data_IF_766372095433
#
_entry.id   IF_766372095433
#
_cell.length_a   1.000
_cell.length_b   1.000
_cell.length_c   1.000
_cell.angle_alpha   90.00
_cell.angle_beta   90.00
_cell.angle_gamma   90.00
#
_symmetry.space_group_name_H-M   'P 1'
#
loop_
_entity.id
_entity.type
_entity.pdbx_description
1 polymer ?
#
# COMPACT_ATOMS: atom_id res chain seq x y z
N UNK A 1 2.45 -7.27 18.59
CA UNK A 1 2.83 -7.78 17.52
C UNK A 1 4.34 -7.70 16.37
N UNK A 2 4.87 -8.35 16.93
CA UNK A 2 6.14 -8.75 15.66
C UNK A 2 5.91 -9.33 14.37
N UNK A 3 5.53 -8.22 13.33
CA UNK A 3 5.27 -8.80 12.17
C UNK A 3 6.94 -9.26 11.55
N UNK A 4 6.67 -10.58 11.50
CA UNK A 4 8.28 -11.35 10.51
C UNK A 4 8.45 -10.12 9.33
N UNK A 5 9.71 -9.72 9.38
CA UNK A 5 9.91 -8.64 8.05
C UNK A 5 9.72 -9.05 7.01
N UNK A 6 10.06 -10.54 6.82
CA UNK A 6 10.47 -10.81 5.22
C UNK A 6 8.27 -11.41 5.24
N UNK A 7 7.14 -11.24 6.04
CA UNK A 7 6.11 -11.57 5.61
C UNK A 7 5.43 -10.28 4.95
N UNK A 8 6.03 -9.02 5.35
CA UNK A 8 5.61 -7.67 5.24
C UNK A 8 6.27 -7.16 3.91
N UNK A 9 7.69 -7.41 4.01
CA UNK A 9 8.20 -7.43 2.06
C UNK A 9 7.50 -8.43 1.18
N UNK A 10 7.32 -9.95 1.59
CA UNK A 10 6.40 -10.43 0.63
C UNK A 10 5.15 -9.79 0.36
N UNK A 11 4.74 -9.30 1.18
CA UNK A 11 3.17 -8.32 0.94
C UNK A 11 3.52 -7.64 0.56
N UNK A 12 4.67 -6.54 0.04
CA UNK A 12 4.65 -5.24 -0.31
C UNK A 12 5.38 -5.66 -1.93
N UNK A 13 5.82 -6.62 -2.05
CA UNK A 13 5.95 -7.19 -4.02
C UNK A 13 4.31 -7.78 -4.02
N UNK A 14 3.70 -8.30 -3.64
CA UNK A 14 2.75 -8.70 -4.34
C UNK A 14 1.72 -7.36 -4.71
N UNK A 15 1.99 -6.98 -3.45
CA UNK A 15 1.14 -4.62 -4.23
C UNK A 15 1.47 -4.54 -5.24
N UNK A 16 3.16 -4.47 -5.35
CA UNK A 16 3.59 -4.08 -6.31
C UNK A 16 3.40 -4.83 -8.08
N UNK A 17 3.66 -6.02 -7.45
CA UNK A 17 2.95 -6.70 -8.45
C UNK A 17 1.59 -6.33 -9.07
N UNK A 18 0.54 -6.40 -8.20
CA UNK A 18 -0.91 -5.86 -8.41
C UNK A 18 -0.34 -4.36 -9.63
N UNK A 19 0.22 -3.46 -8.64
CA UNK A 19 0.27 -2.20 -9.20
C UNK A 19 0.50 -2.36 -11.09
N UNK A 20 1.70 -2.99 -11.02
CA UNK A 20 2.29 -3.08 -12.35
C UNK A 20 1.76 -4.04 -13.25
N UNK A 21 0.76 -4.58 -13.11
CA UNK A 21 -0.37 -5.17 -13.97
C UNK A 21 -1.89 -4.08 -14.15
N UNK A 22 -2.07 -3.58 -13.30
CA UNK A 22 -3.06 -2.49 -13.71
C UNK A 22 -2.66 -1.62 -14.44
N UNK A 23 -1.39 -0.53 -14.31
CA UNK A 23 -0.84 0.17 -14.92
C UNK A 23 -0.03 0.09 -16.03
N UNK A 24 0.34 -1.38 -16.38
CA UNK A 24 1.02 -1.89 -17.38
C UNK A 24 2.53 -1.05 -17.12
N UNK A 25 3.02 -1.79 -15.85
CA UNK A 25 4.36 -1.30 -15.94
C UNK A 25 5.54 -1.86 -15.61
N UNK A 26 6.67 -2.01 -16.06
CA UNK A 26 7.56 -2.67 -15.50
C UNK A 26 7.65 -2.97 -14.28
N UNK A 27 8.05 -3.97 -13.31
CA UNK A 27 7.57 -4.67 -11.82
C UNK A 27 8.61 -3.03 -10.89
N UNK A 28 9.73 -3.01 -11.52
CA UNK A 28 10.74 -2.16 -10.89
C UNK A 28 10.31 -0.43 -10.39
N UNK A 29 9.59 0.12 -11.77
CA UNK A 29 8.62 1.32 -11.61
C UNK A 29 7.67 1.22 -10.44
N UNK A 30 6.92 -0.17 -10.82
CA UNK A 30 5.98 -0.08 -9.60
C UNK A 30 6.56 -0.62 -8.34
N UNK A 31 7.62 -0.88 -7.88
CA UNK A 31 7.89 -0.84 -6.43
C UNK A 31 8.31 0.14 -6.11
N UNK A 32 9.26 1.06 -7.11
CA UNK A 32 9.33 2.58 -7.01
C UNK A 32 7.51 3.54 -6.53
N UNK A 33 6.86 3.00 -7.40
CA UNK A 33 5.40 4.03 -7.32
C UNK A 33 4.95 3.55 -6.09
N UNK A 34 4.65 2.29 -5.67
CA UNK A 34 4.19 1.65 -4.04
C UNK A 34 4.84 2.36 -2.91
N UNK A 35 6.23 2.32 -2.94
CA UNK A 35 6.73 2.76 -1.78
C UNK A 35 6.81 4.47 -1.51
N UNK A 36 6.46 5.05 -2.69
CA UNK A 36 6.46 6.73 -2.71
C UNK A 36 5.28 6.87 -2.63
N UNK A 37 4.08 5.79 -3.40
CA UNK A 37 2.57 6.49 -2.75
C UNK A 37 1.30 5.88 -2.08
N UNK A 38 1.85 4.51 -1.45
CA UNK A 38 1.51 3.59 -0.64
C UNK A 38 1.85 3.75 1.05
N UNK A 39 3.51 3.97 0.71
CA UNK A 39 4.06 3.97 2.18
C UNK A 39 4.70 5.27 2.31
N UNK A 40 5.09 6.44 1.61
CA UNK A 40 5.69 7.70 1.83
C UNK A 40 6.77 7.61 2.57
N UNK A 41 7.71 6.75 1.15
CA UNK A 41 8.88 6.51 1.68
C UNK A 41 9.62 7.10 0.26
N UNK A 42 10.79 7.32 0.44
CA UNK A 42 11.63 8.09 -0.77
C UNK A 42 12.25 7.09 -1.69
N UNK A 43 12.00 5.65 -1.18
CA UNK A 43 12.39 4.62 -2.66
C UNK A 43 11.56 3.61 -2.05
N UNK A 44 11.84 2.41 -2.81
CA UNK A 44 11.64 0.85 -2.59
C UNK A 44 12.75 0.15 -1.83
N UNK A 45 13.94 1.01 -1.83
CA UNK A 45 15.19 0.91 -0.56
C UNK A 45 14.92 0.93 0.48
N UNK A 46 14.22 2.08 0.49
CA UNK A 46 13.99 2.89 1.89
C UNK A 46 13.05 2.62 2.81
N UNK A 47 11.82 1.75 1.75
CA UNK A 47 11.16 1.11 2.78
C UNK A 47 11.53 0.01 3.18
N UNK A 48 12.16 -0.60 2.27
CA UNK A 48 12.89 -1.82 2.86
C UNK A 48 13.55 -1.69 4.18
N UNK A 49 14.47 -0.93 4.53
CA UNK A 49 15.16 -0.36 5.71
C UNK A 49 14.51 -0.09 6.48
N UNK A 50 13.34 0.55 6.14
CA UNK A 50 12.14 0.62 7.37
C UNK A 50 12.01 -0.31 7.87
N UNK A 51 10.91 -1.39 7.01
CA UNK A 51 10.18 -2.37 7.10
C UNK A 51 11.43 -3.40 8.37
N UNK A 52 12.29 -3.69 7.70
CA UNK A 52 13.36 -4.16 8.85
C UNK A 52 14.51 -3.90 9.76
N UNK A 53 13.91 -2.46 10.43
CA UNK A 53 14.26 -2.09 11.47
C UNK A 53 12.74 -1.62 11.93
N UNK A 54 12.11 -2.45 11.85
CA UNK A 54 10.80 -1.99 12.31
C UNK A 54 10.19 -0.68 12.61
N UNK A 55 10.86 0.12 12.23
CA UNK A 55 10.41 1.60 12.11
C UNK A 55 9.45 1.96 11.46
N UNK A 56 8.18 2.25 12.38
CA UNK A 56 6.81 2.33 12.09
C UNK A 56 6.42 3.88 12.89
N UNK A 57 7.24 5.04 12.57
CA UNK A 57 7.13 6.03 12.80
C UNK A 57 6.17 6.96 11.89
N UNK A 58 6.20 6.34 10.98
CA UNK A 58 4.96 6.61 9.32
C UNK A 58 3.59 5.46 9.40
N UNK A 59 2.62 6.18 10.06
CA UNK A 59 1.68 5.14 10.16
C UNK A 59 1.70 4.07 8.60
N UNK A 60 1.87 5.11 7.61
CA UNK A 60 1.24 4.45 6.62
C UNK A 60 2.58 2.97 5.93
N UNK A 61 3.39 2.67 6.95
CA UNK A 61 3.98 1.84 6.65
C UNK A 61 3.74 0.68 7.32
N UNK A 62 2.99 0.83 8.43
CA UNK A 62 2.36 0.07 8.85
C UNK A 62 0.72 -1.46 8.15
N UNK A 63 0.68 -0.15 6.52
CA UNK A 63 0.02 -1.09 5.40
C UNK A 63 0.94 -2.11 4.63
N UNK A 64 2.02 -2.50 5.49
CA UNK A 64 2.49 -3.43 4.71
C UNK A 64 2.16 -5.09 5.10
N UNK A 65 1.45 -4.54 6.37
CA UNK A 65 0.81 -5.25 7.15
C UNK A 65 -0.64 -6.07 6.62
N UNK A 66 -1.26 -4.79 5.72
CA UNK A 66 -2.83 -4.65 5.31
C UNK A 66 -2.70 -6.02 4.18
N UNK A 67 -3.63 -7.01 4.38
CA UNK A 67 -4.26 -8.13 3.65
C UNK A 67 -6.02 -8.41 4.24
N UNK A 68 -6.18 -8.94 3.10
CA UNK A 68 -7.71 -9.43 3.57
C UNK A 68 -8.17 -9.73 4.63
N UNK A 69 -7.05 -10.53 5.79
CA UNK A 69 -8.02 -10.90 6.70
C UNK A 69 -6.77 -10.16 8.13
N UNK A 70 -6.27 -9.19 7.72
CA UNK A 70 -5.98 -8.19 8.81
C UNK A 70 -6.79 -7.36 9.31
N UNK A 71 -6.36 -6.93 10.61
CA UNK A 71 -6.93 -5.95 12.12
C UNK A 71 -7.55 -5.28 11.54
N UNK A 72 -8.85 -5.14 11.97
CA UNK A 72 -9.85 -3.51 11.35
C UNK A 72 -9.16 -2.05 11.58
N UNK A 73 -8.33 -2.05 12.40
CA UNK A 73 -7.65 -1.05 12.34
C UNK A 73 -6.41 -1.02 11.58
N UNK A 74 -6.02 -0.99 10.68
CA UNK A 74 -5.43 -1.02 9.15
C UNK A 74 -5.84 -1.14 8.21
N UNK A 75 -7.41 -1.30 8.19
CA UNK A 75 -8.44 -0.82 7.24
C UNK A 75 -8.82 0.78 7.50
N UNK A 76 -8.94 1.06 8.75
CA UNK A 76 -8.93 2.41 9.03
C UNK A 76 -7.95 3.37 9.08
N UNK A 77 -6.84 2.81 9.27
CA UNK A 77 -5.59 4.07 8.68
C UNK A 77 -5.68 3.77 7.24
N UNK A 78 -5.72 3.13 6.47
CA UNK A 78 -6.00 3.15 5.13
C UNK A 78 -7.14 3.92 4.61
N UNK A 79 -8.42 4.16 4.85
CA UNK A 79 -9.52 4.87 4.93
C UNK A 79 -8.64 6.09 4.97
N UNK A 80 -8.37 6.50 6.68
CA UNK A 80 -8.22 8.26 7.22
C UNK A 80 -7.10 8.63 5.85
N UNK A 81 -6.51 7.71 5.09
CA UNK A 81 -5.08 7.94 4.28
C UNK A 81 -5.35 8.18 2.86
N UNK A 82 -6.70 7.97 2.04
CA UNK A 82 -6.88 7.28 0.98
C UNK A 82 -7.05 8.32 -0.28
N UNK A 83 -7.41 9.97 0.28
CA UNK A 83 -6.75 10.82 -0.63
C UNK A 83 -5.92 11.26 -0.69
N UNK A 84 -4.70 11.49 0.31
CA UNK A 84 -3.47 11.55 0.10
C UNK A 84 -2.82 10.62 -0.65
N UNK A 85 -2.68 9.25 -0.62
CA UNK A 85 -2.48 8.10 -1.32
C UNK A 85 -3.34 8.87 -3.03
N UNK A 86 -4.43 9.11 -2.92
CA UNK A 86 -4.49 8.85 -4.43
C UNK A 86 -3.84 10.09 -4.69
N UNK A 87 -3.77 11.10 -4.37
CA UNK A 87 -3.37 12.72 -4.86
C UNK A 87 -1.85 11.74 -4.98
N UNK A 88 -1.01 11.19 -4.18
CA UNK A 88 0.90 10.79 -4.84
C UNK A 88 0.59 10.17 -5.82
N UNK A 89 -0.54 9.23 -5.70
CA UNK A 89 -0.46 8.29 -7.21
C UNK A 89 -1.06 9.07 -8.45
N UNK A 90 -1.74 10.41 -8.61
CA UNK A 90 -1.52 11.43 -9.58
C UNK A 90 -0.36 11.96 -9.72
N UNK A 91 0.21 12.65 -8.89
CA UNK A 91 1.57 13.72 -9.40
C UNK A 91 2.58 12.14 -10.11
N UNK A 92 2.49 11.10 -9.18
CA UNK A 92 3.76 9.89 -9.74
C UNK A 92 3.44 9.50 -11.14
N UNK A 93 2.06 9.09 -11.45
CA UNK A 93 1.72 8.69 -12.78
C UNK A 93 0.29 9.72 -12.98
N UNK A 94 0.47 10.53 -14.07
CA UNK A 94 -0.43 11.74 -14.38
C UNK A 94 -0.75 10.58 -14.96
N UNK A 95 -2.44 11.12 -15.06
CA UNK A 95 -3.14 10.77 -15.97
C UNK A 95 -3.80 8.99 -15.99
N UNK A 96 -3.15 8.46 -14.71
CA UNK A 96 -3.64 6.63 -14.48
C UNK A 96 -4.76 6.51 -14.32
N UNK A 97 -5.52 7.60 -13.28
CA UNK A 97 -6.95 7.36 -13.10
C UNK A 97 -7.12 6.30 -11.82
N UNK A 98 -5.94 6.72 -11.60
CA UNK A 98 -6.35 5.60 -9.81
C UNK A 98 -7.27 6.28 -9.16
N UNK A 99 -7.75 5.52 -9.08
CA UNK A 99 -9.12 5.94 -7.62
C UNK A 99 -9.20 4.95 -6.40
N UNK A 100 -10.00 5.44 -5.54
CA UNK A 100 -10.26 4.51 -4.09
C UNK A 100 -10.41 2.93 -4.44
N UNK A 101 -11.23 2.34 -5.24
CA UNK A 101 -11.19 0.74 -5.48
C UNK A 101 -9.66 0.34 -5.89
N UNK A 102 -8.90 1.30 -6.78
CA UNK A 102 -8.00 0.78 -7.87
C UNK A 102 -6.73 0.45 -6.36
N UNK A 103 -6.78 1.37 -5.54
CA UNK A 103 -5.81 1.75 -4.67
C UNK A 103 -5.93 0.40 -3.66
N UNK A 104 -7.45 0.42 -2.91
CA UNK A 104 -7.81 -0.95 -2.17
C UNK A 104 -7.86 -2.30 -2.87
N UNK A 105 -7.85 -2.40 -3.95
CA UNK A 105 -7.19 -3.92 -4.66
C UNK A 105 -6.01 -3.85 -4.90
N UNK A 106 -5.24 -2.83 -4.36
CA UNK A 106 -3.37 -3.09 -4.15
C UNK A 106 -3.35 -4.25 -3.00
N UNK A 107 -3.82 -3.42 -1.98
CA UNK A 107 -3.78 -4.51 -0.91
C UNK A 107 -4.72 -6.17 -0.77
N UNK A 108 -5.52 -6.42 -1.89
CA UNK A 108 -5.98 -7.52 -2.40
C UNK A 108 -7.52 -7.78 -1.79
N UNK A 109 -8.06 -6.72 -0.92
CA UNK A 109 -9.24 -6.37 -0.49
C UNK A 109 -10.34 -6.07 -1.94
N UNK A 110 -11.31 -6.40 -1.85
CA UNK A 110 -12.44 -5.93 -2.57
C UNK A 110 -13.22 -4.62 -1.94
N UNK A 111 -13.53 -3.76 -3.31
CA UNK A 111 -14.26 -2.65 -2.39
C UNK A 111 -15.21 -2.70 -1.34
N UNK A 112 -16.30 -3.59 -1.79
CA UNK A 112 -17.36 -3.80 -0.51
C UNK A 112 -16.63 -4.57 0.47
N UNK A 113 -15.73 -5.24 0.63
CA UNK A 113 -15.16 -5.46 1.78
C UNK A 113 -14.71 -4.82 2.85
N UNK A 114 -13.76 -3.49 1.83
CA UNK A 114 -13.69 -2.46 2.47
C UNK A 114 -14.53 -1.68 3.42
N UNK A 115 -15.65 -1.39 2.27
CA UNK A 115 -16.69 -0.47 3.07
C UNK A 115 -17.32 -1.42 4.21
N UNK A 116 -17.79 -2.53 4.36
CA UNK A 116 -18.02 -3.67 5.16
C UNK A 116 -17.31 -2.87 6.24
N UNK A 117 -15.81 -3.55 6.09
CA UNK A 117 -15.12 -2.95 7.45
C UNK A 117 -14.87 -1.73 8.29
N UNK A 118 -14.98 -1.24 7.64
CA UNK A 118 -15.16 0.88 7.99
C UNK A 118 -16.04 0.70 8.21
N UNK A 119 -17.51 0.11 8.23
CA UNK A 119 -18.68 0.53 9.01
C UNK A 119 -19.30 0.09 10.71
N UNK A 120 -18.14 -1.08 10.69
CA UNK A 120 -17.72 -1.66 11.94
C UNK A 120 -17.12 -0.86 12.82
#
# INVERSE_FOLDING_TARGET
MSFESEALISNVKRQAKRLSKKLLLPLGHAQEGIAICLYDCNSYSDLLVKIKAESFDNPLIALSALSPNSEIFLVKILASHLDSIIGNFEKKFPGSNINEELVISLFGLSFDEFKAKISD
#
